data_IF_691394273186
#
_entry.id   IF_691394273186
#
_cell.length_a   1.000
_cell.length_b   1.000
_cell.length_c   1.000
_cell.angle_alpha   90.00
_cell.angle_beta   90.00
_cell.angle_gamma   90.00
#
_symmetry.space_group_name_H-M   'P 1'
#
loop_
_entity.id
_entity.type
_entity.pdbx_description
1 polymer ?
#
# COMPACT_ATOMS: atom_id res chain seq x y z
N UNK A 1 5.58 -2.72 15.83
CA UNK A 1 7.06 -1.95 15.37
C UNK A 1 7.78 -2.45 13.71
N UNK A 2 7.76 -1.26 13.17
CA UNK A 2 7.71 -1.36 11.74
C UNK A 2 9.31 -1.41 11.18
N UNK A 3 9.69 -2.07 10.85
CA UNK A 3 11.81 -2.16 10.74
C UNK A 3 11.27 -2.09 9.05
N UNK A 4 12.22 -0.52 8.82
CA UNK A 4 12.46 -0.41 7.31
C UNK A 4 14.43 -1.89 6.98
N UNK A 5 13.92 -2.32 6.09
CA UNK A 5 15.23 -3.28 5.68
C UNK A 5 16.67 -2.78 5.74
N UNK A 6 17.01 -1.35 5.65
CA UNK A 6 18.63 -0.88 5.40
C UNK A 6 18.76 -0.83 7.26
N UNK A 7 17.41 -0.99 8.22
CA UNK A 7 18.17 -0.74 9.64
C UNK A 7 18.14 -2.24 9.62
N UNK A 8 18.17 -3.53 9.19
CA UNK A 8 18.18 -4.79 9.40
C UNK A 8 20.09 -4.90 9.36
N UNK A 9 20.71 -4.41 8.55
CA UNK A 9 22.20 -4.35 8.87
C UNK A 9 22.53 -4.17 10.51
N UNK A 10 22.29 -3.03 10.86
CA UNK A 10 22.35 -2.96 12.10
C UNK A 10 21.82 -3.33 13.10
N UNK A 11 20.97 -3.87 13.12
CA UNK A 11 19.82 -4.73 14.62
C UNK A 11 20.42 -6.29 14.46
N UNK A 12 20.40 -7.01 13.19
CA UNK A 12 21.19 -8.11 13.60
C UNK A 12 22.27 -8.34 14.27
N UNK A 13 23.28 -7.34 14.14
CA UNK A 13 24.19 -7.51 15.33
C UNK A 13 24.34 -7.35 16.38
N UNK A 14 23.53 -6.21 16.88
CA UNK A 14 23.41 -5.79 18.49
C UNK A 14 22.49 -6.50 19.18
N UNK A 15 21.18 -7.59 18.57
CA UNK A 15 20.44 -8.20 19.33
C UNK A 15 20.00 -9.55 18.81
N UNK A 16 21.22 -10.71 18.84
CA UNK A 16 20.93 -11.62 18.82
C UNK A 16 19.97 -12.77 19.59
N UNK A 17 19.79 -12.24 20.57
CA UNK A 17 18.61 -12.44 21.54
C UNK A 17 17.24 -12.19 22.10
N UNK A 18 16.30 -11.28 20.92
CA UNK A 18 15.28 -10.98 21.06
C UNK A 18 14.69 -11.87 20.62
N UNK A 19 13.90 -13.14 20.89
CA UNK A 19 13.13 -14.09 20.31
C UNK A 19 11.92 -13.56 20.66
N UNK A 20 11.35 -12.36 19.99
CA UNK A 20 10.05 -11.80 20.15
C UNK A 20 9.14 -12.72 18.49
N UNK A 21 8.51 -13.53 19.70
CA UNK A 21 7.54 -14.18 18.79
C UNK A 21 6.20 -13.04 18.12
N UNK A 22 5.90 -13.93 17.01
CA UNK A 22 4.68 -13.22 16.65
C UNK A 22 4.12 -14.48 16.11
N UNK A 23 2.39 -14.16 15.82
CA UNK A 23 1.61 -15.16 15.58
C UNK A 23 1.42 -14.79 14.22
N UNK A 24 1.71 -13.94 14.11
CA UNK A 24 1.51 -13.34 12.16
C UNK A 24 2.46 -12.24 11.56
N UNK A 25 2.86 -12.85 10.66
CA UNK A 25 3.83 -11.59 9.78
C UNK A 25 2.97 -11.31 8.46
N UNK A 26 2.70 -9.51 8.87
CA UNK A 26 2.29 -9.14 6.96
C UNK A 26 3.17 -8.35 6.67
N UNK A 27 3.51 -8.74 5.30
CA UNK A 27 4.45 -7.82 3.97
C UNK A 27 4.04 -6.81 3.76
N UNK A 28 3.73 -5.67 3.58
CA UNK A 28 3.47 -4.54 3.59
C UNK A 28 2.73 -3.91 4.50
N UNK A 29 2.90 -2.56 4.78
CA UNK A 29 1.99 -1.75 5.20
C UNK A 29 1.31 -0.57 4.53
N UNK A 30 0.82 -1.61 3.28
CA UNK A 30 -0.20 -0.99 2.90
C UNK A 30 -1.80 -0.74 3.53
N UNK A 31 -2.69 -0.58 2.94
CA UNK A 31 -4.20 -0.17 3.23
C UNK A 31 -4.85 -1.67 3.62
N UNK A 32 -4.57 -2.74 2.88
CA UNK A 32 -4.97 -4.13 3.04
C UNK A 32 -4.05 -4.82 3.90
N UNK A 33 -2.59 -4.20 4.18
CA UNK A 33 -1.96 -5.14 5.38
C UNK A 33 -2.11 -4.38 6.92
N UNK A 34 -2.60 -2.92 6.31
CA UNK A 34 -2.74 -2.73 8.04
C UNK A 34 -3.90 -2.80 8.24
N UNK A 35 -5.15 -3.23 7.66
CA UNK A 35 -6.76 -3.36 7.90
C UNK A 35 -6.23 -4.72 8.56
N UNK A 36 -5.86 -5.75 7.68
CA UNK A 36 -5.42 -7.11 8.11
C UNK A 36 -4.85 -7.55 9.64
N UNK A 37 -3.76 -6.68 9.45
CA UNK A 37 -3.21 -6.38 11.09
C UNK A 37 -4.02 -6.14 12.10
N UNK A 38 -5.12 -5.15 12.01
CA UNK A 38 -5.92 -4.37 12.91
C UNK A 38 -6.83 -5.75 13.02
N UNK A 39 -7.60 -6.30 12.29
CA UNK A 39 -8.42 -7.06 12.84
C UNK A 39 -8.02 -8.47 12.97
N UNK A 40 -6.67 -8.75 12.97
CA UNK A 40 -6.19 -9.67 13.83
C UNK A 40 -6.02 -9.32 15.19
N UNK A 41 -5.14 -8.03 15.88
CA UNK A 41 -5.34 -7.76 16.27
C UNK A 41 -6.64 -7.62 17.45
N UNK A 42 -7.40 -7.21 16.58
CA UNK A 42 -9.14 -7.09 17.88
C UNK A 42 -9.03 -8.27 18.36
N UNK A 43 -8.76 -9.29 17.38
CA UNK A 43 -8.68 -10.84 17.80
C UNK A 43 -7.97 -11.33 18.87
N UNK A 44 -6.93 -10.40 19.57
CA UNK A 44 -5.99 -10.80 20.69
C UNK A 44 -4.46 -11.39 19.93
N UNK A 45 -4.40 -11.75 18.50
CA UNK A 45 -3.41 -11.79 18.30
C UNK A 45 -2.14 -10.51 18.21
N UNK A 46 -1.03 -11.67 17.88
CA UNK A 46 0.68 -10.57 18.19
C UNK A 46 0.56 -10.14 16.50
N UNK A 47 0.65 -9.76 15.96
CA UNK A 47 1.60 -9.24 14.65
C UNK A 47 2.46 -8.37 14.46
N UNK A 48 3.23 -8.71 13.39
CA UNK A 48 4.70 -7.91 13.27
C UNK A 48 4.31 -6.99 11.45
N UNK A 49 4.26 -5.97 11.17
CA UNK A 49 4.42 -5.55 10.06
C UNK A 49 5.36 -5.33 9.48
N UNK A 50 5.93 -5.91 8.41
CA UNK A 50 6.83 -5.09 7.40
C UNK A 50 6.88 -4.62 6.00
N UNK A 51 7.06 -3.36 6.02
CA UNK A 51 7.24 -2.25 5.29
C UNK A 51 8.82 -1.94 4.50
N UNK A 52 8.33 -2.16 3.34
CA UNK A 52 10.01 -1.79 2.78
C UNK A 52 9.89 -0.07 2.57
N UNK A 53 8.81 0.56 2.63
CA UNK A 53 9.07 1.96 2.59
C UNK A 53 9.32 2.77 3.80
N UNK A 54 9.58 3.95 3.73
CA UNK A 54 10.11 4.49 5.20
C UNK A 54 8.29 5.26 5.69
N UNK A 55 8.49 5.21 6.79
CA UNK A 55 6.86 6.51 7.15
C UNK A 55 6.97 7.91 6.97
N UNK A 56 6.24 8.58 6.02
CA UNK A 56 6.37 9.65 5.44
C UNK A 56 5.98 10.88 6.94
N UNK A 57 6.99 11.60 7.29
CA UNK A 57 6.54 13.04 8.27
C UNK A 57 6.48 14.02 7.07
N UNK A 58 6.04 13.76 5.68
CA UNK A 58 5.82 15.24 5.03
C UNK A 58 4.59 15.59 5.00
N UNK A 59 4.58 16.93 5.53
CA UNK A 59 3.05 17.59 5.89
C UNK A 59 2.24 17.36 4.70
N UNK A 60 2.61 17.90 3.31
CA UNK A 60 1.98 18.53 2.56
C UNK A 60 1.25 16.97 1.54
N UNK A 61 2.07 15.75 2.16
CA UNK A 61 1.35 14.90 1.86
C UNK A 61 -0.23 14.43 3.33
N UNK A 62 0.00 15.21 3.52
CA UNK A 62 -1.05 15.57 4.56
C UNK A 62 -2.59 16.54 4.53
N UNK A 63 -2.01 17.17 3.07
CA UNK A 63 -2.19 18.27 3.37
C UNK A 63 -3.45 18.04 1.52
N UNK A 64 -4.68 18.02 1.21
CA UNK A 64 -5.00 17.81 -0.33
C UNK A 64 -5.09 18.77 -1.09
N UNK A 65 -5.03 19.76 -0.65
CA UNK A 65 -4.53 20.99 -2.24
C UNK A 65 -2.90 20.70 -2.13
N UNK A 66 -2.00 20.16 -1.51
CA UNK A 66 -0.36 20.10 -1.53
C UNK A 66 0.28 18.95 -1.85
N UNK A 67 -0.49 17.67 -2.01
CA UNK A 67 0.14 15.83 -1.99
C UNK A 67 0.74 16.13 -3.44
N UNK A 68 0.07 16.69 -4.57
CA UNK A 68 1.21 16.23 -5.31
C UNK A 68 2.74 17.24 -5.39
N UNK A 69 2.92 18.32 -4.94
CA UNK A 69 4.35 18.65 -4.56
C UNK A 69 4.56 18.29 -3.43
N UNK A 70 4.07 16.82 -2.51
CA UNK A 70 5.17 16.33 -1.61
C UNK A 70 5.29 14.91 -2.02
N UNK A 71 5.06 14.85 -3.58
CA UNK A 71 5.20 13.14 -4.25
C UNK A 71 6.92 13.78 -5.63
N UNK A 72 6.42 15.29 -5.66
CA UNK A 72 7.65 15.97 -6.91
C UNK A 72 9.36 15.48 -6.44
N UNK A 73 9.89 14.56 -6.67
CA UNK A 73 11.25 13.45 -6.51
C UNK A 73 11.06 12.95 -5.20
N UNK A 74 10.11 12.48 -4.98
CA UNK A 74 10.07 11.27 -3.35
C UNK A 74 10.16 10.56 -3.28
N UNK A 75 10.69 9.81 -2.16
CA UNK A 75 11.14 8.56 -1.53
C UNK A 75 10.39 7.59 -1.37
N UNK A 76 8.72 8.47 -1.35
CA UNK A 76 7.71 7.81 -0.94
C UNK A 76 7.28 6.83 -2.32
N UNK A 77 7.75 7.22 -3.73
CA UNK A 77 7.30 6.51 -4.77
C UNK A 77 8.59 5.49 -5.36
N UNK A 78 8.08 4.90 -5.50
CA UNK A 78 8.53 3.17 -6.55
C UNK A 78 8.15 3.36 -7.65
N UNK A 79 8.81 3.63 -9.02
CA UNK A 79 8.82 3.67 -10.15
C UNK A 79 8.64 2.11 -11.07
N UNK A 80 7.49 1.89 -11.57
CA UNK A 80 7.80 0.28 -12.59
C UNK A 80 7.59 0.70 -14.11
N UNK A 81 8.03 0.16 -15.03
CA UNK A 81 8.09 0.05 -16.42
C UNK A 81 7.73 -0.90 -17.01
N UNK A 82 6.19 -1.08 -17.68
CA UNK A 82 6.18 -2.36 -18.72
C UNK A 82 6.74 -2.94 -19.24
N UNK A 83 6.68 -3.89 -19.78
CA UNK A 83 7.42 -4.56 -20.90
C UNK A 83 6.43 -3.49 -22.45
N UNK A 84 7.12 -3.83 -23.05
CA UNK A 84 6.68 -3.23 -24.75
C UNK A 84 5.47 -3.42 -24.83
N UNK A 85 4.28 -3.05 -24.56
CA UNK A 85 2.57 -3.68 -25.73
C UNK A 85 2.53 -3.19 -26.73
N UNK A 86 3.02 -4.73 -27.70
CA UNK A 86 2.32 -4.51 -28.80
C UNK A 86 1.46 -4.38 -29.58
N UNK A 87 -0.02 -4.47 -28.46
CA UNK A 87 -1.12 -3.98 -29.04
C UNK A 87 -1.29 -2.11 -28.72
N UNK A 88 -0.26 -1.70 -28.31
CA UNK A 88 -0.16 0.08 -27.99
C UNK A 88 1.08 0.48 -28.51
N UNK A 89 1.39 0.29 -30.00
CA UNK A 89 2.49 0.69 -30.62
C UNK A 89 3.75 0.61 -29.96
N UNK A 90 3.66 -0.67 -29.42
CA UNK A 90 5.25 -0.80 -28.54
C UNK A 90 5.19 0.27 -26.92
N UNK A 91 4.21 0.75 -27.03
CA UNK A 91 4.01 1.63 -25.62
C UNK A 91 4.61 1.23 -24.27
N UNK A 92 5.72 1.55 -23.96
CA UNK A 92 5.62 1.10 -22.25
C UNK A 92 5.30 1.98 -20.67
N UNK A 93 4.37 1.99 -20.18
CA UNK A 93 3.81 2.42 -19.30
C UNK A 93 4.67 2.57 -17.68
N UNK A 94 4.71 3.64 -17.27
CA UNK A 94 5.13 4.29 -16.14
C UNK A 94 4.47 4.24 -15.09
N UNK A 95 4.58 2.90 -14.11
CA UNK A 95 3.37 2.94 -13.08
C UNK A 95 4.13 3.22 -11.69
N UNK A 96 3.73 4.64 -11.24
CA UNK A 96 3.84 4.94 -9.63
C UNK A 96 3.37 3.71 -8.78
N UNK A 97 3.94 3.22 -7.88
CA UNK A 97 3.46 2.60 -6.51
C UNK A 97 3.84 3.61 -5.08
N UNK A 98 3.26 3.18 -3.88
CA UNK A 98 3.87 3.74 -2.66
C UNK A 98 4.64 3.41 -2.01
N UNK A 99 5.54 3.75 -1.93
CA UNK A 99 6.62 3.00 -0.90
C UNK A 99 7.06 3.92 0.22
N UNK A 100 5.86 3.65 1.31
CA UNK A 100 5.23 4.07 2.52
C UNK A 100 4.69 3.37 3.21
N UNK A 101 4.58 3.70 4.38
CA UNK A 101 3.70 3.34 5.29
C UNK A 101 2.53 3.85 5.27
N UNK A 102 1.53 2.90 5.02
CA UNK A 102 0.02 3.82 4.56
C UNK A 102 -0.28 3.61 3.50
N UNK A 103 1.26 2.73 3.09
CA UNK A 103 0.97 2.44 0.98
C UNK A 103 -0.14 3.90 0.11
N UNK A 104 -1.05 3.20 -1.05
CA UNK A 104 -1.71 3.76 -1.75
C UNK A 104 -2.72 4.61 -1.25
N UNK A 105 -2.72 4.63 0.05
CA UNK A 105 -4.05 5.55 0.89
C UNK A 105 -3.09 7.28 1.04
N UNK A 106 -1.44 7.02 1.05
CA UNK A 106 -0.91 8.27 1.50
C UNK A 106 -0.80 8.79 -0.04
N UNK A 107 -0.50 8.49 -1.04
CA UNK A 107 -0.06 8.45 -2.29
C UNK A 107 -1.03 9.17 -3.39
N UNK A 108 -2.26 8.52 -2.91
CA UNK A 108 -3.35 8.64 -4.29
C UNK A 108 -4.02 10.30 -4.38
N UNK A 109 -4.56 10.41 -5.39
CA UNK A 109 -5.34 11.83 -5.71
C UNK A 109 -6.54 12.11 -5.04
N UNK A 110 -6.82 11.11 -4.09
CA UNK A 110 -8.21 11.78 -3.30
C UNK A 110 -9.09 11.64 -3.90
N UNK A 111 -9.32 10.98 -5.41
CA UNK A 111 -10.38 11.41 -5.78
C UNK A 111 -11.44 10.47 -5.79
N UNK A 112 -12.50 10.52 -5.39
CA UNK A 112 -13.59 10.19 -5.63
C UNK A 112 -15.05 9.90 -6.51
N UNK A 113 -15.15 9.16 -7.15
CA UNK A 113 -15.74 8.50 -8.66
C UNK A 113 -16.81 7.31 -8.03
N UNK A 114 -18.43 7.37 -8.05
CA UNK A 114 -18.59 6.25 -7.79
C UNK A 114 -19.24 5.87 -9.75
N UNK A 115 -19.26 4.23 -9.07
CA UNK A 115 -19.94 3.58 -10.17
C UNK A 115 -20.89 4.07 -11.16
N UNK A 116 -21.47 3.68 -12.36
CA UNK A 116 -23.17 4.07 -12.56
C UNK A 116 -23.66 2.84 -11.98
N UNK A 117 -24.75 2.98 -11.73
CA UNK A 117 -25.73 1.83 -11.40
C UNK A 117 -26.16 1.24 -12.65
N UNK A 118 -25.85 1.18 -13.67
CA UNK A 118 -26.09 0.53 -14.88
C UNK A 118 -24.84 -0.83 -14.59
N UNK A 119 -23.42 -0.45 -14.05
CA UNK A 119 -22.25 -0.89 -14.16
C UNK A 119 -22.55 -2.35 -13.33
N UNK A 120 -23.22 -1.68 -11.87
CA UNK A 120 -23.61 -2.77 -11.12
C UNK A 120 -24.58 -3.39 -11.20
N UNK A 121 -25.26 -3.44 -12.15
CA UNK A 121 -26.61 -4.01 -11.74
C UNK A 121 -26.28 -5.39 -13.32
N UNK A 122 -24.97 -4.96 -14.22
CA UNK A 122 -24.91 -5.79 -14.71
C UNK A 122 -23.62 -6.76 -14.32
N UNK A 123 -22.73 -6.19 -13.48
CA UNK A 123 -21.76 -6.94 -12.80
C UNK A 123 -23.17 -8.52 -11.70
N UNK A 124 -24.21 -8.12 -11.30
CA UNK A 124 -25.03 -8.61 -10.67
C UNK A 124 -25.59 -9.83 -11.82
N UNK A 125 -25.65 -9.19 -12.74
CA UNK A 125 -26.53 -10.31 -13.95
C UNK A 125 -25.36 -11.21 -14.15
N UNK A 126 -24.33 -10.43 -14.59
CA UNK A 126 -23.15 -11.72 -15.22
C UNK A 126 -22.23 -12.02 -14.22
N UNK A 127 -22.69 -12.34 -12.73
CA UNK A 127 -22.19 -13.08 -11.70
C UNK A 127 -23.04 -13.61 -10.48
N UNK A 128 -24.36 -13.67 -11.36
CA UNK A 128 -25.71 -13.95 -10.27
C UNK A 128 -25.66 -13.65 -8.25
N UNK A 129 -24.65 -12.59 -8.02
CA UNK A 129 -24.89 -11.85 -6.95
C UNK A 129 -25.16 -10.88 -6.47
N UNK A 130 -26.09 -10.89 -6.17
CA UNK A 130 -27.23 -9.59 -5.31
C UNK A 130 -26.63 -8.74 -4.36
N UNK A 131 -25.31 -9.20 -4.38
CA UNK A 131 -24.41 -8.00 -3.62
C UNK A 131 -23.73 -6.70 -4.34
N UNK A 132 -24.22 -7.23 -5.58
CA UNK A 132 -23.50 -5.83 -6.47
C UNK A 132 -24.67 -5.04 -6.70
N UNK A 133 -26.12 -5.02 -6.28
CA UNK A 133 -26.82 -3.46 -6.62
C UNK A 133 -27.13 -3.20 -4.99
#
# INVERSE_FOLDING_TARGET
>A
MILNIETRKKIIYKNLYMTKKYDFIIVGGGTSGIITATKLIEHGASVLILEEGIKSNNLLLSMPAAWIRGLENSPYLKFYESIPQKQLNNRQHFIAQAKTLGGGSKVNGMVYMRGKPSDYNKWEEETEDSNWN
#
